data_IF_153796155638
#
_entry.id   IF_153796155638
#
_cell.length_a   1.000
_cell.length_b   1.000
_cell.length_c   1.000
_cell.angle_alpha   90.00
_cell.angle_beta   90.00
_cell.angle_gamma   90.00
#
_symmetry.space_group_name_H-M   'P 1'
#
loop_
_entity.id
_entity.type
_entity.pdbx_description
1 polymer ?
#
# COMPACT_ATOMS: atom_id res chain seq x y z
N UNK A 1 -0.08 0.28 -20.17
CA UNK A 1 -0.22 -1.15 -19.53
C UNK A 1 0.18 -0.82 -18.45
N UNK A 2 -1.05 -1.09 -17.40
CA UNK A 2 -1.06 -1.39 -16.01
C UNK A 2 -0.86 -2.81 -15.23
N UNK A 3 -0.34 -3.05 -14.10
CA UNK A 3 -0.02 -4.43 -13.80
C UNK A 3 -1.38 -5.08 -12.83
N UNK A 4 -1.17 -5.70 -12.21
CA UNK A 4 -1.86 -6.78 -11.18
C UNK A 4 -1.84 -8.43 -11.25
N UNK A 5 -2.00 -8.65 -10.13
CA UNK A 5 -1.09 -9.73 -9.24
C UNK A 5 -2.06 -10.98 -8.69
N UNK A 6 -1.29 -11.78 -8.35
CA UNK A 6 -1.31 -13.63 -7.67
C UNK A 6 0.02 -14.28 -6.58
N UNK A 7 -0.58 -15.10 -5.51
CA UNK A 7 0.65 -15.25 -4.17
C UNK A 7 0.43 -16.34 -3.78
N UNK A 8 1.73 -17.29 -3.31
CA UNK A 8 1.78 -18.06 -2.12
C UNK A 8 3.34 -18.08 -1.54
N UNK A 9 3.43 -18.42 -0.07
CA UNK A 9 4.06 -17.90 0.95
C UNK A 9 5.11 -18.91 1.21
N UNK A 10 6.45 -18.35 2.52
CA UNK A 10 7.18 -19.14 4.01
C UNK A 10 7.11 -18.17 4.71
N UNK A 11 7.27 -18.54 5.96
CA UNK A 11 7.57 -17.55 6.91
C UNK A 11 8.97 -17.44 7.38
N UNK A 12 9.12 -16.42 8.52
CA UNK A 12 9.89 -16.61 9.65
C UNK A 12 10.04 -15.46 10.82
N UNK A 13 10.30 -15.49 11.60
CA UNK A 13 10.26 -15.11 13.12
C UNK A 13 10.83 -13.84 13.26
N UNK A 14 10.34 -13.10 14.70
CA UNK A 14 10.87 -12.31 15.45
C UNK A 14 9.99 -11.70 16.93
N UNK A 15 11.31 -11.60 18.05
CA UNK A 15 10.24 -11.58 19.12
C UNK A 15 10.82 -9.65 19.48
N UNK A 16 10.11 -9.15 20.65
CA UNK A 16 10.29 -7.77 21.25
C UNK A 16 10.43 -7.98 22.91
N UNK A 17 10.76 -6.66 23.31
CA UNK A 17 11.48 -6.25 24.55
C UNK A 17 11.00 -5.51 25.73
N UNK A 18 11.75 -6.42 26.91
CA UNK A 18 11.81 -5.04 28.05
C UNK A 18 10.51 -4.51 29.13
N UNK A 19 10.21 -4.52 29.97
CA UNK A 19 9.89 -3.51 30.85
C UNK A 19 10.46 -3.87 32.46
N UNK A 20 10.55 -3.01 33.32
CA UNK A 20 10.88 -3.25 35.04
C UNK A 20 10.83 -4.67 35.57
N UNK A 21 11.96 -4.71 36.08
CA UNK A 21 12.66 -5.72 37.08
C UNK A 21 12.59 -5.18 38.57
N UNK A 22 11.45 -6.64 38.89
CA UNK A 22 11.37 -6.48 40.91
C UNK A 22 12.83 -6.99 41.26
N UNK A 23 13.16 -6.89 42.70
CA UNK A 23 14.66 -7.25 42.98
C UNK A 23 14.60 -8.70 43.32
N UNK A 24 15.43 -9.25 43.29
CA UNK A 24 15.75 -10.89 43.11
C UNK A 24 15.06 -11.56 44.24
N UNK A 25 15.25 -10.59 45.32
CA UNK A 25 14.94 -11.43 46.61
C UNK A 25 13.99 -11.30 46.75
N UNK A 26 12.90 -10.66 46.30
CA UNK A 26 11.45 -10.98 46.63
C UNK A 26 10.51 -11.19 45.47
N UNK A 27 11.32 -11.86 44.07
CA UNK A 27 11.16 -12.68 43.00
C UNK A 27 11.19 -13.77 43.72
N UNK A 28 12.47 -14.49 43.97
CA UNK A 28 12.73 -15.81 44.59
C UNK A 28 12.07 -16.30 45.56
N UNK A 29 11.21 -15.11 46.46
CA UNK A 29 10.61 -15.53 47.69
C UNK A 29 8.77 -15.70 47.16
N UNK A 30 8.44 -15.45 46.04
CA UNK A 30 6.76 -15.18 45.41
C UNK A 30 6.99 -16.82 44.36
N UNK A 31 7.90 -16.81 43.85
CA UNK A 31 8.51 -17.73 42.81
C UNK A 31 8.26 -19.50 43.86
N UNK A 32 9.00 -19.26 45.12
CA UNK A 32 8.76 -21.06 45.95
C UNK A 32 7.55 -22.03 45.64
N UNK A 33 6.46 -21.14 45.95
CA UNK A 33 5.18 -21.51 46.41
C UNK A 33 4.26 -21.71 44.71
N UNK A 34 4.80 -21.09 43.68
CA UNK A 34 3.87 -21.31 42.45
C UNK A 34 4.49 -21.91 41.56
N UNK A 35 3.54 -22.99 41.04
CA UNK A 35 2.90 -24.34 40.44
C UNK A 35 2.83 -24.02 39.02
N UNK A 36 3.20 -24.41 38.37
CA UNK A 36 3.00 -24.19 36.65
C UNK A 36 2.31 -25.16 35.61
N UNK A 37 1.46 -25.28 34.77
CA UNK A 37 0.13 -26.03 34.37
C UNK A 37 0.58 -26.29 32.52
N UNK A 38 0.80 -26.70 31.65
CA UNK A 38 0.05 -26.50 30.71
C UNK A 38 -1.39 -27.03 30.41
N UNK A 39 -1.38 -25.87 30.16
CA UNK A 39 -3.04 -26.10 29.38
C UNK A 39 -3.34 -25.82 28.15
N UNK A 40 -4.80 -26.34 27.53
CA UNK A 40 -5.48 -26.09 26.22
C UNK A 40 -6.57 -25.45 26.11
N UNK A 41 -7.53 -24.83 24.93
CA UNK A 41 -8.88 -24.43 25.00
C UNK A 41 -9.15 -25.75 24.30
N UNK A 42 -9.35 -26.44 25.35
CA UNK A 42 -10.62 -27.73 25.10
C UNK A 42 -11.35 -28.45 26.25
N UNK A 43 -12.13 -28.88 25.84
CA UNK A 43 -12.88 -29.61 26.93
C UNK A 43 -12.68 -29.63 28.02
N UNK A 44 -11.23 -30.57 27.95
CA UNK A 44 -10.82 -31.13 29.41
C UNK A 44 -10.36 -29.34 30.63
N UNK A 45 -10.46 -28.61 30.15
CA UNK A 45 -10.24 -27.30 30.88
C UNK A 45 -11.25 -26.32 30.99
N UNK A 46 -11.77 -25.77 29.81
CA UNK A 46 -12.70 -25.60 29.68
C UNK A 46 -13.80 -25.83 28.44
N UNK A 47 -15.19 -26.10 29.17
CA UNK A 47 -16.19 -26.40 28.46
C UNK A 47 -16.60 -25.16 27.15
N UNK A 48 -16.87 -25.86 25.85
CA UNK A 48 -17.47 -25.35 24.78
C UNK A 48 -18.32 -24.58 25.15
N UNK A 49 -19.23 -24.53 26.04
CA UNK A 49 -20.12 -23.20 26.43
C UNK A 49 -19.43 -21.83 26.96
N UNK A 50 -18.44 -22.16 27.94
CA UNK A 50 -17.63 -21.35 28.42
C UNK A 50 -16.76 -20.23 27.35
N UNK A 51 -16.19 -21.51 26.44
CA UNK A 51 -15.28 -21.04 25.05
C UNK A 51 -16.21 -20.21 24.09
N UNK A 52 -17.20 -20.18 24.24
CA UNK A 52 -18.31 -19.62 23.16
C UNK A 52 -18.60 -18.52 23.70
N UNK A 53 -19.23 -18.52 25.15
CA UNK A 53 -19.31 -17.26 25.89
C UNK A 53 -18.20 -16.20 25.89
N UNK A 54 -17.05 -17.03 26.22
CA UNK A 54 -15.71 -16.12 26.10
C UNK A 54 -15.65 -15.22 24.86
N UNK A 55 -15.86 -15.46 23.64
CA UNK A 55 -15.29 -15.53 22.63
C UNK A 55 -16.27 -14.40 22.42
N UNK A 56 -17.80 -14.39 22.36
CA UNK A 56 -18.50 -13.46 22.49
C UNK A 56 -18.56 -12.04 23.19
N UNK A 57 -18.07 -12.12 23.53
CA UNK A 57 -16.97 -10.73 24.90
C UNK A 57 -16.10 -10.54 24.95
N UNK A 58 -14.70 -10.97 24.39
CA UNK A 58 -13.50 -10.78 24.54
C UNK A 58 -13.33 -9.77 23.73
N UNK A 59 -12.56 -8.99 23.58
CA UNK A 59 -11.33 -8.25 22.55
C UNK A 59 -12.20 -7.19 21.56
N UNK A 60 -13.31 -6.77 22.66
CA UNK A 60 -13.98 -5.60 21.58
C UNK A 60 -14.81 -6.63 20.55
N UNK A 61 -15.49 -7.57 20.49
CA UNK A 61 -16.08 -8.20 19.46
C UNK A 61 -15.54 -8.78 18.15
N UNK A 62 -13.60 -9.18 18.98
CA UNK A 62 -12.95 -9.11 17.77
C UNK A 62 -13.06 -10.82 17.35
N UNK A 63 -13.67 -11.49 18.30
CA UNK A 63 -13.43 -13.10 17.93
C UNK A 63 -15.18 -13.36 16.88
N UNK A 64 -15.95 -12.71 17.04
CA UNK A 64 -17.52 -12.82 16.15
C UNK A 64 -16.75 -13.16 14.70
N UNK A 65 -17.43 -14.28 14.17
CA UNK A 65 -17.10 -14.67 13.07
C UNK A 65 -17.25 -13.39 12.13
N UNK A 66 -18.06 -12.08 12.12
CA UNK A 66 -18.47 -11.68 10.86
C UNK A 66 -16.94 -10.61 11.38
N UNK A 67 -16.16 -10.63 12.18
CA UNK A 67 -14.91 -9.61 12.37
C UNK A 67 -13.47 -10.36 12.19
N UNK A 68 -13.54 -11.66 12.75
CA UNK A 68 -12.56 -13.01 12.52
C UNK A 68 -12.40 -12.90 11.31
N UNK A 69 -13.63 -13.10 10.48
CA UNK A 69 -13.50 -13.66 8.38
C UNK A 69 -12.35 -12.70 7.95
N UNK A 70 -12.78 -11.54 8.23
CA UNK A 70 -11.91 -9.67 7.86
C UNK A 70 -10.48 -10.00 8.02
N UNK A 71 -10.43 -10.56 9.70
CA UNK A 71 -8.69 -10.84 9.68
C UNK A 71 -8.54 -12.20 9.13
N UNK A 72 -8.28 -13.45 9.90
CA UNK A 72 -8.15 -14.26 9.33
C UNK A 72 -8.84 -15.08 8.04
N UNK A 73 -7.78 -14.84 6.69
CA UNK A 73 -8.50 -15.76 5.72
C UNK A 73 -8.68 -17.09 5.87
N UNK A 74 -9.87 -17.92 4.96
CA UNK A 74 -10.13 -18.89 4.86
C UNK A 74 -10.68 -19.40 6.67
N UNK A 75 -11.08 -19.25 6.98
CA UNK A 75 -12.10 -19.42 8.43
C UNK A 75 -13.48 -19.74 7.66
N UNK A 76 -13.86 -20.73 7.86
CA UNK A 76 -15.32 -21.28 7.38
C UNK A 76 -15.95 -20.77 8.09
N UNK A 77 -16.14 -20.95 9.63
CA UNK A 77 -16.98 -21.21 11.25
C UNK A 77 -16.26 -20.48 11.82
N UNK A 78 -17.09 -19.82 13.15
CA UNK A 78 -16.49 -20.11 14.25
C UNK A 78 -15.83 -21.01 14.88
N UNK A 79 -17.16 -22.64 14.95
CA UNK A 79 -17.01 -23.67 15.46
C UNK A 79 -15.46 -24.25 14.83
N UNK A 80 -15.16 -23.78 13.13
CA UNK A 80 -14.02 -24.05 12.96
C UNK A 80 -12.54 -23.40 13.86
N UNK A 81 -12.72 -22.63 14.23
CA UNK A 81 -11.50 -21.70 14.96
C UNK A 81 -11.79 -22.52 16.52
N UNK A 82 -13.00 -22.70 16.85
CA UNK A 82 -12.93 -23.42 18.80
C UNK A 82 -12.32 -25.19 18.35
N UNK A 83 -12.75 -25.53 17.21
CA UNK A 83 -12.36 -27.04 17.54
C UNK A 83 -11.09 -27.35 16.69
N UNK A 84 -10.36 -26.67 15.90
CA UNK A 84 -9.08 -26.82 15.32
C UNK A 84 -7.93 -25.84 15.53
N UNK A 85 -8.10 -24.36 15.67
CA UNK A 85 -7.35 -23.81 16.19
C UNK A 85 -7.25 -23.52 17.37
N UNK A 86 -8.17 -22.86 18.44
CA UNK A 86 -7.94 -23.27 19.88
C UNK A 86 -7.28 -23.93 20.26
N UNK A 87 -7.33 -24.97 20.01
CA UNK A 87 -6.86 -26.47 21.00
C UNK A 87 -5.25 -26.36 20.72
N UNK A 88 -4.54 -25.50 19.36
CA UNK A 88 -3.19 -26.07 19.27
C UNK A 88 -2.35 -24.46 20.22
N UNK A 89 -3.30 -24.06 20.85
CA UNK A 89 -2.69 -23.07 21.41
C UNK A 89 -2.11 -23.28 22.79
N UNK A 90 -0.87 -23.71 23.23
CA UNK A 90 -0.32 -24.11 24.44
C UNK A 90 -0.23 -22.58 25.40
N UNK A 91 -1.18 -22.69 26.60
CA UNK A 91 -0.86 -21.78 27.41
C UNK A 91 0.20 -22.19 28.72
N UNK A 92 0.65 -21.31 29.00
CA UNK A 92 1.33 -21.98 30.87
C UNK A 92 0.81 -21.11 31.52
N UNK A 93 0.09 -22.10 32.13
CA UNK A 93 -1.09 -21.57 33.31
C UNK A 93 -0.29 -21.80 35.14
N UNK A 94 0.12 -20.33 35.50
CA UNK A 94 0.56 -20.31 37.16
C UNK A 94 -0.57 -20.24 38.11
N UNK A 95 -0.46 -21.19 39.12
CA UNK A 95 -1.28 -20.94 40.30
C UNK A 95 -0.40 -21.27 41.33
N UNK A 96 -1.21 -20.91 42.63
CA UNK A 96 -0.70 -21.27 43.70
C UNK A 96 -1.95 -22.00 44.26
N UNK A 97 -1.52 -22.55 45.81
CA UNK A 97 -2.36 -23.66 46.29
C UNK A 97 -3.59 -23.50 46.32
N UNK A 98 -4.46 -24.35 45.84
CA UNK A 98 -5.70 -24.28 45.60
C UNK A 98 -6.47 -23.63 44.76
N UNK A 99 -5.99 -22.89 43.85
CA UNK A 99 -6.20 -22.60 42.52
C UNK A 99 -6.49 -23.22 41.38
N UNK A 100 -5.87 -24.68 41.43
CA UNK A 100 -5.20 -25.49 39.83
C UNK A 100 -6.60 -25.29 39.16
N UNK A 101 -6.50 -25.35 37.99
CA UNK A 101 -7.62 -24.35 36.41
C UNK A 101 -8.62 -25.95 36.50
N UNK A 102 -8.51 -26.58 37.63
CA UNK A 102 -9.96 -27.77 37.75
C UNK A 102 -10.18 -27.31 39.01
N UNK A 103 -10.03 -26.63 39.91
CA UNK A 103 -10.57 -26.37 40.74
C UNK A 103 -11.18 -24.70 40.95
N UNK A 104 -11.10 -24.10 40.02
CA UNK A 104 -11.50 -22.87 39.61
C UNK A 104 -13.18 -23.27 39.29
N UNK A 105 -14.06 -22.10 39.82
CA UNK A 105 -15.55 -21.78 39.15
C UNK A 105 -15.99 -21.24 37.62
N UNK A 106 -16.58 -21.88 37.40
CA UNK A 106 -16.90 -21.35 35.45
C UNK A 106 -16.90 -19.78 35.38
N UNK A 107 -17.65 -19.15 36.57
CA UNK A 107 -17.33 -17.60 36.34
C UNK A 107 -15.82 -16.94 36.18
N UNK A 108 -14.61 -17.59 37.00
CA UNK A 108 -13.23 -17.12 37.06
C UNK A 108 -12.48 -17.95 35.74
N UNK A 109 -13.40 -19.36 35.63
CA UNK A 109 -12.91 -19.84 34.41
C UNK A 109 -13.36 -18.86 32.72
N UNK A 110 -13.98 -17.92 32.81
CA UNK A 110 -14.29 -17.32 31.85
C UNK A 110 -13.62 -16.07 32.06
N UNK A 111 -13.53 -15.06 33.12
CA UNK A 111 -12.45 -13.99 33.17
C UNK A 111 -10.87 -14.40 33.17
N UNK A 112 -11.07 -15.83 33.18
CA UNK A 112 -9.37 -15.75 32.98
C UNK A 112 -9.24 -16.10 30.85
N UNK A 113 -10.43 -16.49 30.61
CA UNK A 113 -10.42 -16.58 28.92
C UNK A 113 -10.42 -15.12 28.80
N UNK A 114 -11.28 -14.32 28.89
CA UNK A 114 -11.72 -13.26 28.55
C UNK A 114 -10.37 -12.26 28.48
N UNK A 115 -9.98 -11.86 30.43
CA UNK A 115 -8.80 -11.04 30.70
C UNK A 115 -7.74 -11.27 30.29
N UNK A 116 -7.30 -12.50 30.30
CA UNK A 116 -5.62 -12.85 29.95
C UNK A 116 -5.54 -13.86 28.82
N UNK A 117 -5.87 -15.20 28.20
CA UNK A 117 -5.93 -16.10 27.63
C UNK A 117 -6.07 -15.14 25.86
N UNK A 118 -7.19 -14.56 25.75
CA UNK A 118 -7.46 -14.47 24.61
C UNK A 118 -7.01 -13.03 24.01
N UNK A 119 -6.92 -12.26 24.85
CA UNK A 119 -6.11 -11.32 24.60
C UNK A 119 -4.48 -11.78 23.95
N UNK A 120 -3.85 -12.88 24.67
CA UNK A 120 -2.82 -13.17 24.14
C UNK A 120 -2.50 -13.85 22.62
N UNK A 121 -4.06 -14.52 22.81
CA UNK A 121 -4.29 -15.67 21.30
C UNK A 121 -4.64 -14.67 20.35
N UNK A 122 -5.21 -13.58 20.50
CA UNK A 122 -4.80 -12.43 19.56
C UNK A 122 -4.11 -11.46 19.13
N UNK A 123 -2.82 -11.54 20.05
CA UNK A 123 -1.73 -11.24 20.14
C UNK A 123 -1.00 -12.02 18.78
N UNK A 124 -0.91 -13.35 19.02
CA UNK A 124 -0.60 -14.45 18.49
C UNK A 124 -0.95 -14.66 17.07
N UNK A 125 -2.60 -14.17 16.97
CA UNK A 125 -2.92 -14.15 15.50
C UNK A 125 -2.43 -13.02 14.48
N UNK A 126 -2.54 -11.66 15.15
CA UNK A 126 -1.77 -10.93 14.50
C UNK A 126 -0.44 -11.18 14.38
N UNK A 127 0.25 -11.58 15.04
CA UNK A 127 1.77 -11.72 14.59
C UNK A 127 1.74 -12.61 13.65
N UNK A 128 0.62 -13.48 13.80
CA UNK A 128 1.21 -14.71 12.24
C UNK A 128 0.47 -14.64 11.07
N UNK A 129 -0.86 -13.89 11.19
CA UNK A 129 -1.64 -13.18 10.12
C UNK A 129 -0.78 -13.15 9.24
N UNK A 130 -0.88 -13.28 7.95
CA UNK A 130 -0.32 -12.90 6.55
C UNK A 130 -1.03 -11.75 6.67
N UNK A 131 0.11 -10.98 6.53
CA UNK A 131 -0.11 -9.34 5.74
C UNK A 131 -0.50 -9.60 4.42
N UNK A 132 -1.39 -9.10 3.70
CA UNK A 132 -2.06 -9.39 2.74
C UNK A 132 -0.93 -8.39 1.95
N UNK A 133 0.10 -8.26 1.40
CA UNK A 133 1.14 -7.76 0.52
C UNK A 133 0.76 -7.68 -0.76
N UNK A 134 1.63 -6.44 -1.60
CA UNK A 134 1.91 -6.59 -3.11
C UNK A 134 2.58 -7.66 -3.39
N UNK A 135 2.19 -7.59 -5.18
CA UNK A 135 3.16 -9.22 -5.14
C UNK A 135 4.61 -8.11 -6.18
N UNK A 136 5.70 -8.90 -5.79
CA UNK A 136 6.51 -8.87 -7.24
C UNK A 136 6.35 -9.20 -8.82
N UNK A 137 4.93 -10.11 -9.14
CA UNK A 137 4.74 -10.32 -10.52
C UNK A 137 3.69 -9.50 -10.91
N UNK A 138 3.76 -9.16 -12.02
CA UNK A 138 3.02 -8.00 -12.79
C UNK A 138 2.46 -8.61 -13.94
N UNK A 139 1.24 -8.78 -13.98
CA UNK A 139 0.41 -8.45 -15.56
C UNK A 139 0.06 -7.47 -15.89
N UNK A 140 -0.37 -7.17 -17.59
CA UNK A 140 -0.69 -5.88 -18.13
C UNK A 140 -1.88 -5.59 -18.02
N UNK A 141 -2.72 -4.59 -18.20
CA UNK A 141 -3.47 -4.25 -18.70
C UNK A 141 -3.82 -2.97 -19.32
N UNK A 142 -4.66 -2.95 -20.59
CA UNK A 142 -5.29 -1.29 -21.00
C UNK A 142 -4.90 -0.15 -20.68
N UNK A 143 -4.82 0.76 -20.91
CA UNK A 143 -4.75 2.49 -20.56
C UNK A 143 -5.45 2.65 -20.41
N UNK A 144 -6.62 2.39 -21.80
CA UNK A 144 -8.41 3.01 -21.48
C UNK A 144 -8.85 2.33 -20.86
N UNK A 145 -8.52 0.74 -20.25
CA UNK A 145 -9.64 0.20 -19.22
C UNK A 145 -9.71 0.69 -17.85
N UNK A 146 -8.05 1.55 -17.63
CA UNK A 146 -8.09 2.20 -16.29
C UNK A 146 -7.98 3.72 -16.03
N UNK A 147 -8.16 4.41 -16.94
CA UNK A 147 -7.98 5.63 -17.48
C UNK A 147 -9.75 6.31 -18.02
N UNK A 148 -10.87 5.66 -17.81
CA UNK A 148 -11.77 5.60 -18.83
C UNK A 148 -12.83 6.84 -18.54
N UNK A 149 -12.56 7.69 -17.43
CA UNK A 149 -13.49 8.68 -17.54
C UNK A 149 -12.90 9.82 -17.73
N UNK A 150 -13.39 10.47 -18.58
CA UNK A 150 -13.33 12.34 -18.30
C UNK A 150 -12.98 12.51 -17.25
N UNK A 151 -12.24 13.27 -16.89
CA UNK A 151 -11.80 14.21 -15.93
C UNK A 151 -12.16 15.21 -15.26
N UNK A 152 -13.43 15.27 -14.80
CA UNK A 152 -13.98 16.88 -14.30
C UNK A 152 -12.97 17.19 -13.10
N UNK A 153 -12.73 18.81 -13.46
CA UNK A 153 -12.24 19.47 -12.06
C UNK A 153 -13.17 20.28 -11.65
N UNK A 154 -13.90 20.04 -10.06
CA UNK A 154 -14.26 21.48 -9.74
C UNK A 154 -13.82 22.15 -9.00
N UNK A 155 -13.50 23.82 -9.52
CA UNK A 155 -12.69 24.33 -8.85
C UNK A 155 -13.89 25.77 -7.92
N UNK A 156 -13.22 26.31 -6.98
CA UNK A 156 -14.11 27.22 -6.50
C UNK A 156 -12.75 28.45 -6.42
N UNK A 157 -13.78 29.54 -7.17
CA UNK A 157 -13.29 30.75 -7.13
C UNK A 157 -14.44 31.56 -6.45
N UNK A 158 -13.28 32.99 -6.18
CA UNK A 158 -14.60 34.30 -4.93
C UNK A 158 -13.84 35.22 -6.41
N UNK A 159 -14.83 35.83 -6.58
CA UNK A 159 -15.10 37.43 -6.91
C UNK A 159 -14.92 38.15 -6.02
N UNK A 160 -13.23 38.88 -6.61
CA UNK A 160 -12.57 40.15 -5.86
C UNK A 160 -13.12 41.26 -6.48
N UNK A 161 -13.30 42.33 -5.89
CA UNK A 161 -13.70 43.38 -6.88
C UNK A 161 -12.74 44.14 -6.21
N UNK A 162 -11.44 44.99 -6.93
CA UNK A 162 -10.72 46.08 -6.63
C UNK A 162 -11.25 47.24 -6.49
N UNK A 163 -9.97 48.39 -6.28
CA UNK A 163 -11.05 49.83 -6.12
C UNK A 163 -11.16 50.18 -7.09
N UNK A 164 -10.60 49.49 -8.40
CA UNK A 164 -11.17 50.56 -9.31
C UNK A 164 -12.50 50.18 -9.81
N UNK A 165 -13.10 49.18 -9.84
CA UNK A 165 -14.32 48.72 -9.30
C UNK A 165 -14.41 46.91 -10.74
N UNK A 166 -13.13 46.86 -11.20
CA UNK A 166 -13.03 45.98 -11.78
C UNK A 166 -13.34 44.43 -11.04
N UNK A 167 -14.00 43.61 -11.32
CA UNK A 167 -14.05 42.01 -10.52
C UNK A 167 -13.08 41.11 -11.36
N UNK A 168 -12.23 40.62 -10.43
CA UNK A 168 -11.36 39.37 -10.89
C UNK A 168 -11.81 38.25 -9.85
N UNK A 169 -11.25 37.09 -10.65
CA UNK A 169 -11.63 35.74 -9.85
C UNK A 169 -10.47 35.59 -9.08
N UNK A 170 -10.85 35.40 -7.96
CA UNK A 170 -9.78 35.04 -7.16
C UNK A 170 -10.42 33.27 -6.42
N UNK A 171 -8.54 32.43 -6.82
CA UNK A 171 -8.71 31.43 -6.32
C UNK A 171 -7.44 30.88 -5.51
N UNK A 172 -8.29 31.02 -4.15
CA UNK A 172 -6.90 30.85 -2.55
C UNK A 172 -6.30 29.19 -2.92
N UNK A 173 -6.85 28.40 -3.52
CA UNK A 173 -6.30 26.94 -3.65
C UNK A 173 -5.51 27.24 -4.59
N UNK A 174 -3.81 26.70 -4.76
CA UNK A 174 -3.33 26.57 -6.19
C UNK A 174 -4.03 25.38 -7.11
N UNK A 175 -4.64 24.49 -6.65
CA UNK A 175 -5.61 23.50 -7.40
C UNK A 175 -6.45 23.97 -8.63
N UNK A 176 -6.62 26.00 -7.94
CA UNK A 176 -7.56 26.17 -8.94
C UNK A 176 -7.25 27.27 -10.10
N UNK A 177 -6.12 27.24 -10.00
CA UNK A 177 -5.08 28.18 -11.01
C UNK A 177 -4.70 27.21 -12.32
N UNK A 178 -5.12 27.01 -13.19
CA UNK A 178 -4.29 26.81 -14.41
C UNK A 178 -3.18 26.86 -14.59
N UNK A 179 -1.83 25.87 -14.83
CA UNK A 179 -0.60 26.13 -15.06
C UNK A 179 -0.08 27.03 -16.63
N UNK A 180 -0.77 26.95 -17.29
CA UNK A 180 -0.71 27.74 -18.37
C UNK A 180 -0.68 29.18 -18.31
N UNK A 181 -1.65 29.62 -17.64
CA UNK A 181 -1.77 31.07 -17.63
C UNK A 181 -1.29 31.12 -16.59
N UNK A 182 -0.33 30.69 -15.53
CA UNK A 182 -0.32 30.61 -14.15
C UNK A 182 0.56 32.15 -13.68
N UNK A 183 0.52 32.82 -12.57
CA UNK A 183 0.91 34.34 -12.46
C UNK A 183 2.77 34.31 -11.72
N UNK A 184 3.05 32.65 -11.15
CA UNK A 184 3.98 32.57 -10.52
C UNK A 184 5.08 32.15 -11.78
N UNK A 185 6.20 32.50 -12.48
CA UNK A 185 6.92 32.21 -13.64
C UNK A 185 7.36 30.69 -13.28
N UNK A 186 7.57 30.42 -11.62
CA UNK A 186 8.43 29.22 -11.49
C UNK A 186 7.14 28.20 -11.88
N UNK A 187 5.95 28.31 -11.76
CA UNK A 187 4.63 27.38 -11.92
C UNK A 187 4.44 27.35 -13.48
N UNK A 188 4.58 28.30 -14.01
CA UNK A 188 4.08 28.82 -15.59
C UNK A 188 4.32 28.55 -16.57
N UNK A 189 4.03 27.14 -17.33
CA UNK A 189 4.42 26.39 -18.28
C UNK A 189 3.22 25.87 -19.26
N UNK A 190 2.94 26.66 -20.56
CA UNK A 190 2.01 26.42 -21.57
C UNK A 190 2.16 24.50 -22.01
N UNK A 191 0.73 23.95 -20.86
CA UNK A 191 0.72 22.66 -21.14
C UNK A 191 0.03 22.56 -22.88
N UNK A 192 -1.10 23.82 -23.10
CA UNK A 192 -1.58 23.02 -24.49
C UNK A 192 -1.05 22.98 -25.45
N UNK A 193 0.26 23.55 -25.47
CA UNK A 193 1.24 22.96 -26.71
C UNK A 193 2.02 21.81 -26.66
N UNK A 194 1.66 21.34 -25.62
CA UNK A 194 2.43 19.81 -24.63
C UNK A 194 1.95 18.94 -25.36
N UNK A 195 2.51 18.41 -26.65
CA UNK A 195 1.76 17.06 -27.09
C UNK A 195 2.43 16.08 -26.58
N UNK A 196 2.60 15.95 -25.59
CA UNK A 196 3.39 14.63 -24.59
C UNK A 196 2.10 14.88 -23.28
N UNK A 197 1.72 15.65 -23.37
CA UNK A 197 1.10 15.95 -21.68
C UNK A 197 -0.59 15.21 -22.14
N UNK A 198 -1.11 14.31 -21.20
CA UNK A 198 -2.29 13.51 -21.82
C UNK A 198 -3.48 14.16 -21.46
N UNK A 199 -3.36 15.64 -20.93
CA UNK A 199 -4.47 16.25 -21.06
C UNK A 199 -4.28 18.04 -21.39
N UNK A 200 -5.32 18.89 -21.39
CA UNK A 200 -5.23 20.39 -21.84
C UNK A 200 -4.85 21.02 -21.04
N UNK A 201 -4.70 20.48 -19.42
CA UNK A 201 -4.33 21.94 -19.03
C UNK A 201 -3.47 20.90 -17.37
N UNK A 202 -3.34 21.53 -16.28
CA UNK A 202 -2.42 21.17 -15.03
C UNK A 202 -3.22 21.85 -14.22
N UNK A 203 -3.95 21.79 -13.46
CA UNK A 203 -4.75 22.03 -11.73
C UNK A 203 -4.12 21.40 -11.00
N UNK A 204 -2.69 20.68 -11.15
CA UNK A 204 -2.03 20.94 -9.68
C UNK A 204 -1.91 21.41 -8.95
N UNK A 205 -1.21 20.57 -7.59
CA UNK A 205 -0.39 21.38 -6.22
C UNK A 205 0.98 22.31 -7.42
N UNK A 206 1.46 23.11 -6.37
CA UNK A 206 2.82 23.74 -7.17
C UNK A 206 3.94 22.60 -7.04
N UNK A 207 4.60 21.90 -6.73
CA UNK A 207 4.86 20.54 -6.65
C UNK A 207 4.67 19.68 -7.92
N UNK A 208 3.39 19.49 -8.21
CA UNK A 208 3.02 18.73 -9.21
C UNK A 208 3.45 19.77 -10.41
N UNK A 209 2.80 20.90 -10.63
CA UNK A 209 3.49 22.24 -11.45
C UNK A 209 4.80 22.02 -12.46
N UNK A 210 5.74 22.32 -10.92
CA UNK A 210 7.25 22.52 -11.16
C UNK A 210 7.58 20.98 -11.77
N UNK A 211 6.65 19.97 -11.66
CA UNK A 211 7.58 18.49 -11.99
C UNK A 211 6.84 17.86 -13.58
N UNK A 212 5.91 18.96 -14.04
CA UNK A 212 5.08 18.89 -15.13
C UNK A 212 6.36 19.79 -15.91
N UNK A 213 6.61 20.91 -15.64
CA UNK A 213 7.76 21.97 -16.19
C UNK A 213 9.49 21.40 -16.23
N UNK A 214 9.56 20.52 -15.18
CA UNK A 214 10.70 19.50 -15.11
C UNK A 214 10.70 18.65 -16.60
N UNK A 215 9.48 18.46 -16.15
CA UNK A 215 9.56 16.96 -17.90
C UNK A 215 9.69 17.72 -18.94
N UNK A 216 9.16 19.01 -19.33
CA UNK A 216 9.27 19.94 -20.47
C UNK A 216 10.88 20.18 -21.18
N UNK A 217 11.49 19.81 -19.70
CA UNK A 217 13.05 20.36 -20.29
C UNK A 217 13.76 19.12 -20.50
N UNK A 218 12.76 17.68 -20.38
CA UNK A 218 13.91 16.31 -20.68
C UNK A 218 13.24 15.74 -22.11
N UNK A 219 11.93 16.41 -22.29
CA UNK A 219 11.37 15.66 -22.97
C UNK A 219 12.19 15.65 -24.95
N UNK A 220 12.74 16.73 -24.59
CA UNK A 220 13.68 16.46 -26.58
C UNK A 220 14.73 15.60 -26.15
N UNK A 221 15.15 15.60 -25.14
CA UNK A 221 16.45 14.16 -24.74
C UNK A 221 15.97 12.93 -25.36
N UNK A 222 14.42 12.92 -24.34
CA UNK A 222 13.98 11.24 -24.61
C UNK A 222 13.36 11.06 -25.46
N UNK A 223 12.67 11.96 -26.82
CA UNK A 223 12.46 11.93 -27.83
C UNK A 223 13.46 11.76 -28.94
N UNK A 224 14.78 11.82 -28.42
CA UNK A 224 16.26 11.78 -29.23
C UNK A 224 16.88 10.57 -28.64
N UNK A 225 16.62 10.16 -27.23
CA UNK A 225 16.97 8.78 -26.90
C UNK A 225 16.18 7.66 -27.59
N UNK A 226 15.07 7.71 -27.22
CA UNK A 226 14.18 6.96 -28.12
C UNK A 226 12.92 7.33 -29.09
N UNK A 227 13.92 7.07 -30.32
CA UNK A 227 13.36 7.70 -31.33
C UNK A 227 12.67 6.86 -31.84
N UNK A 228 11.44 7.20 -32.16
CA UNK A 228 10.11 7.08 -33.05
C UNK A 228 9.07 6.55 -31.76
N UNK A 229 9.53 6.13 -30.70
CA UNK A 229 9.02 6.05 -29.29
C UNK A 229 7.48 7.15 -29.09
N UNK A 230 6.51 6.46 -29.03
CA UNK A 230 5.38 7.09 -28.28
C UNK A 230 5.57 7.49 -26.77
N UNK A 231 5.85 8.86 -26.71
CA UNK A 231 5.95 9.21 -25.04
C UNK A 231 5.27 10.18 -24.53
N UNK A 232 4.70 9.66 -23.32
CA UNK A 232 3.20 10.15 -22.67
C UNK A 232 3.40 10.70 -21.23
N UNK A 233 3.22 12.02 -20.94
CA UNK A 233 2.80 11.86 -19.32
C UNK A 233 1.62 12.01 -19.01
N UNK A 234 1.12 11.04 -18.42
CA UNK A 234 -0.64 11.07 -17.82
C UNK A 234 -0.34 11.09 -15.87
N UNK A 235 -1.26 12.56 -15.77
CA UNK A 235 -1.33 12.60 -14.39
C UNK A 235 -2.50 11.45 -14.29
N UNK A 236 -2.38 10.78 -12.78
CA UNK A 236 -3.23 9.72 -12.52
C UNK A 236 -3.84 10.40 -11.01
N UNK A 237 -5.15 10.20 -10.81
CA UNK A 237 -6.37 10.81 -9.87
C UNK A 237 -7.02 9.85 -9.72
N UNK A 238 -5.71 9.29 -8.81
CA UNK A 238 -6.61 7.61 -8.05
C UNK A 238 -7.15 7.02 -8.92
N UNK A 239 -6.66 6.75 -10.05
CA UNK A 239 -7.42 5.44 -11.27
C UNK A 239 -6.32 4.31 -10.76
N UNK A 240 -5.10 4.45 -11.09
CA UNK A 240 -4.19 4.05 -10.77
C UNK A 240 -3.37 3.28 -9.34
N UNK A 241 -3.61 1.96 -8.87
CA UNK A 241 -3.21 1.83 -7.76
C UNK A 241 -1.88 0.63 -7.39
N UNK A 242 -0.90 0.89 -6.21
CA UNK A 242 -0.23 0.16 -6.14
C UNK A 242 -0.07 -0.46 -4.53
N UNK A 243 0.36 -1.64 -4.19
CA UNK A 243 0.22 -2.08 -2.85
C UNK A 243 1.39 -2.33 -2.82
N UNK A 244 2.06 -1.99 -1.64
CA UNK A 244 3.58 -2.37 -1.41
C UNK A 244 3.83 -3.78 -1.20
N UNK A 245 5.04 -4.46 -1.72
CA UNK A 245 4.70 -5.62 -1.43
C UNK A 245 5.56 -6.20 -0.12
N UNK A 246 6.14 -5.32 0.55
CA UNK A 246 6.89 -5.24 1.71
C UNK A 246 5.48 -5.43 2.71
N UNK A 247 4.40 -4.62 3.17
CA UNK A 247 3.54 -4.67 4.08
C UNK A 247 2.17 -4.32 3.53
N UNK A 248 1.81 -4.09 2.29
CA UNK A 248 0.08 -4.22 2.12
C UNK A 248 0.05 -2.70 1.89
N UNK A 249 0.43 -1.75 2.33
CA UNK A 249 0.21 -0.60 2.25
C UNK A 249 -0.32 0.24 0.90
N UNK A 250 -1.59 0.08 0.55
CA UNK A 250 -1.79 0.65 -0.75
C UNK A 250 -1.31 2.48 -0.87
N UNK A 251 -0.77 2.68 -2.04
CA UNK A 251 -0.70 4.21 -2.95
C UNK A 251 -1.16 4.05 -4.35
N UNK A 252 -0.86 5.51 -4.52
CA UNK A 252 -1.20 6.06 -5.83
C UNK A 252 -0.21 6.66 -6.22
N UNK A 253 0.56 6.42 -7.10
CA UNK A 253 1.57 7.59 -7.63
C UNK A 253 0.83 8.47 -8.53
N UNK A 254 1.33 10.02 -8.29
CA UNK A 254 1.00 11.50 -9.00
C UNK A 254 0.95 11.36 -10.45
N UNK A 255 1.90 10.19 -11.26
CA UNK A 255 2.28 10.45 -12.68
C UNK A 255 2.54 9.27 -13.30
N UNK A 256 2.53 8.80 -14.33
CA UNK A 256 2.77 7.97 -15.24
C UNK A 256 3.82 8.43 -16.15
N UNK A 257 4.58 8.26 -16.84
CA UNK A 257 5.49 8.43 -17.99
C UNK A 257 5.36 7.47 -18.83
N UNK A 258 4.98 7.40 -19.84
CA UNK A 258 5.19 6.10 -20.57
C UNK A 258 6.03 6.22 -21.84
N UNK A 259 6.74 5.49 -22.03
CA UNK A 259 7.69 5.66 -23.07
C UNK A 259 7.58 4.35 -23.86
N UNK A 260 7.16 4.26 -25.42
CA UNK A 260 6.25 3.01 -26.13
C UNK A 260 6.66 3.42 -27.20
N UNK A 261 7.66 2.19 -27.72
CA UNK A 261 7.84 2.06 -29.30
C UNK A 261 6.94 0.52 -29.40
N UNK A 262 5.86 0.84 -30.00
CA UNK A 262 5.39 0.05 -30.45
C UNK A 262 5.03 -0.09 -31.95
N UNK A 263 5.74 0.56 -32.84
CA UNK A 263 6.37 0.19 -34.33
C UNK A 263 7.28 -0.69 -34.63
N UNK A 264 8.21 -0.71 -33.52
CA UNK A 264 9.19 -1.52 -33.71
C UNK A 264 9.07 -2.38 -32.67
N UNK A 265 8.11 -2.83 -31.83
CA UNK A 265 8.08 -3.44 -30.48
C UNK A 265 9.73 -3.48 -29.65
N UNK A 266 10.43 -2.16 -29.39
CA UNK A 266 11.47 -2.50 -28.90
C UNK A 266 11.30 -2.59 -27.34
N UNK A 267 10.38 -1.40 -26.84
CA UNK A 267 10.33 -1.51 -25.80
C UNK A 267 8.96 -1.31 -25.51
N UNK A 268 8.57 -1.09 -24.19
CA UNK A 268 7.56 -0.42 -23.50
C UNK A 268 8.02 -0.19 -21.71
N UNK A 269 7.94 1.58 -21.60
CA UNK A 269 8.04 1.57 -19.87
C UNK A 269 7.02 1.96 -19.28
N UNK A 270 6.80 1.63 -18.49
CA UNK A 270 6.22 2.44 -17.56
C UNK A 270 6.62 3.26 -16.22
N UNK A 271 7.20 4.44 -16.25
CA UNK A 271 7.57 5.61 -15.25
C UNK A 271 6.69 5.69 -14.25
N UNK A 272 6.91 5.48 -12.75
CA UNK A 272 6.08 6.02 -11.97
C UNK A 272 6.74 6.94 -11.19
N UNK A 273 6.14 8.18 -10.99
CA UNK A 273 6.79 9.49 -10.47
C UNK A 273 5.32 10.05 -9.31
N UNK A 274 6.02 10.20 -7.95
CA UNK A 274 5.39 10.87 -7.13
C UNK A 274 5.92 12.13 -7.08
N UNK A 275 5.68 13.53 -7.14
CA UNK A 275 5.95 15.04 -6.31
C UNK A 275 5.37 14.86 -5.50
N UNK A 276 6.69 15.49 -4.37
CA UNK A 276 6.65 15.60 -3.04
C UNK A 276 6.52 17.60 -2.40
N UNK A 277 5.67 17.49 -1.39
CA UNK A 277 6.37 19.03 -1.13
C UNK A 277 7.50 18.31 0.51
N UNK A 278 8.46 18.78 0.86
CA UNK A 278 9.46 18.87 1.57
C UNK A 278 9.09 18.38 2.92
N UNK A 279 7.75 19.13 3.34
CA UNK A 279 7.16 18.59 4.32
C UNK A 279 6.16 17.26 4.70
N UNK A 280 6.57 16.35 3.63
CA UNK A 280 5.08 15.12 3.53
C UNK A 280 6.52 13.78 3.28
N UNK A 281 8.05 14.61 3.18
CA UNK A 281 8.73 13.62 2.67
C UNK A 281 9.56 12.58 3.67
N UNK A 282 9.42 12.65 5.23
CA UNK A 282 9.87 11.72 6.20
C UNK A 282 8.52 10.86 6.74
N UNK A 283 7.15 11.34 6.55
CA UNK A 283 6.23 10.82 6.59
C UNK A 283 5.63 9.40 5.24
N UNK A 284 5.96 9.89 3.89
CA UNK A 284 6.00 9.21 2.93
C UNK A 284 6.95 8.37 2.64
N UNK A 285 8.53 8.80 3.03
CA UNK A 285 9.87 7.61 3.09
C UNK A 285 9.53 6.23 2.61
N UNK A 286 8.29 5.30 3.36
CA UNK A 286 7.81 4.15 2.73
C UNK A 286 7.29 3.78 1.44
N UNK A 287 6.55 5.40 0.86
CA UNK A 287 6.70 4.90 -0.43
C UNK A 287 7.41 5.10 -1.47
N UNK A 288 8.63 6.26 -1.53
CA UNK A 288 9.69 6.46 -2.06
C UNK A 288 10.29 5.11 -2.57
N UNK A 289 11.23 4.02 -1.09
CA UNK A 289 10.97 3.06 -1.01
C UNK A 289 10.69 1.76 -2.15
N UNK A 290 9.05 2.34 -1.94
CA UNK A 290 8.19 0.96 -2.63
C UNK A 290 8.67 1.50 -4.52
N UNK A 291 8.90 2.72 -4.85
CA UNK A 291 9.01 3.01 -6.17
C UNK A 291 10.18 2.58 -6.50
N UNK A 292 11.09 2.83 -5.65
CA UNK A 292 12.64 2.26 -5.76
C UNK A 292 12.84 1.12 -6.62
N UNK A 293 12.34 0.53 -5.55
CA UNK A 293 12.54 -0.99 -5.86
C UNK A 293 11.45 -1.99 -6.78
N UNK A 294 10.47 -1.05 -7.55
CA UNK A 294 10.25 -1.60 -8.85
C UNK A 294 10.91 -2.32 -9.95
N UNK A 295 12.23 -1.34 -9.82
CA UNK A 295 12.90 -1.92 -11.05
C UNK A 295 13.47 -3.38 -10.56
N UNK A 296 14.22 -3.08 -10.10
CA UNK A 296 14.74 -4.85 -9.14
C UNK A 296 13.66 -5.44 -8.99
N UNK A 297 12.38 -5.29 -8.15
CA UNK A 297 12.00 -6.50 -7.55
C UNK A 297 10.41 -7.03 -8.81
N UNK A 298 10.45 -5.98 -9.24
CA UNK A 298 9.13 -6.75 -10.52
C UNK A 298 9.44 -7.26 -11.92
N UNK A 299 8.72 -8.37 -12.05
CA UNK A 299 8.57 -9.32 -13.00
C UNK A 299 7.34 -9.19 -13.45
N UNK A 300 7.55 -8.81 -14.69
CA UNK A 300 6.52 -9.09 -15.87
C UNK A 300 6.07 -9.80 -16.91
N UNK A 301 5.01 -10.67 -16.36
CA UNK A 301 4.56 -11.95 -16.94
C UNK A 301 3.17 -11.42 -17.84
N UNK A 302 3.29 -12.32 -18.74
CA UNK A 302 1.76 -12.01 -19.77
C UNK A 302 0.78 -13.62 -19.76
N UNK A 303 1.22 -14.75 -18.55
CA UNK A 303 0.15 -15.67 -18.65
C UNK A 303 -0.53 -15.55 -17.67
N UNK A 304 -2.14 -16.02 -18.17
CA UNK A 304 -3.05 -15.50 -17.81
C UNK A 304 -3.14 -16.86 -16.38
N UNK A 305 -4.35 -16.49 -15.09
CA UNK A 305 -4.71 -17.40 -14.48
C UNK A 305 -6.06 -18.00 -14.32
N UNK A 306 -6.49 -19.27 -13.71
CA UNK A 306 -7.47 -19.78 -13.48
C UNK A 306 -9.31 -18.64 -13.48
N UNK A 307 -8.89 -17.68 -12.80
CA UNK A 307 -9.69 -17.20 -12.09
C UNK A 307 -9.90 -15.68 -13.21
N UNK A 308 -9.01 -15.50 -14.51
CA UNK A 308 -9.21 -14.29 -15.41
C UNK A 308 -10.48 -14.67 -16.61
N UNK A 309 -11.20 -13.55 -16.81
CA UNK A 309 -12.16 -13.52 -17.64
C UNK A 309 -11.33 -13.90 -19.06
N UNK A 310 -12.14 -14.39 -19.95
CA UNK A 310 -11.88 -14.43 -21.23
C UNK A 310 -11.81 -13.47 -22.21
N UNK A 311 -12.15 -11.89 -21.72
CA UNK A 311 -12.07 -11.09 -22.66
C UNK A 311 -9.91 -10.39 -22.27
N UNK A 312 -9.97 -10.71 -20.64
CA UNK A 312 -8.48 -10.52 -20.58
C UNK A 312 -7.29 -11.65 -20.90
N UNK A 313 -7.89 -13.05 -20.79
CA UNK A 313 -6.91 -14.00 -21.41
C UNK A 313 -6.84 -13.45 -22.88
N UNK A 314 -7.85 -13.11 -23.57
CA UNK A 314 -7.65 -12.57 -24.95
C UNK A 314 -6.83 -11.46 -25.11
N UNK A 315 -6.58 -10.15 -24.55
CA UNK A 315 -5.89 -9.00 -24.36
C UNK A 315 -4.46 -9.35 -24.01
N UNK A 316 -4.28 -10.21 -22.97
CA UNK A 316 -2.80 -10.86 -22.59
C UNK A 316 -2.42 -11.57 -23.81
N UNK A 317 -3.07 -12.20 -24.33
CA UNK A 317 -2.20 -12.98 -25.67
C UNK A 317 -2.25 -12.11 -26.90
N UNK A 318 -3.11 -11.02 -27.20
CA UNK A 318 -2.49 -10.17 -27.94
C UNK A 318 -1.28 -9.40 -27.99
N UNK A 319 -1.52 -8.53 -26.39
CA UNK A 319 0.13 -7.65 -26.15
C UNK A 319 1.43 -9.09 -25.92
N UNK A 320 1.05 -10.22 -26.31
CA UNK A 320 2.08 -11.76 -25.74
C UNK A 320 2.63 -11.31 -27.35
N UNK A 321 1.68 -11.57 -28.13
CA UNK A 321 2.11 -11.05 -29.71
C UNK A 321 2.71 -10.18 -30.12
N UNK A 322 2.89 -8.56 -29.84
CA UNK A 322 3.35 -7.65 -29.91
C UNK A 322 4.64 -7.70 -29.77
N UNK A 323 5.13 -8.67 -29.03
CA UNK A 323 6.86 -9.17 -28.70
C UNK A 323 7.56 -8.27 -28.28
N UNK A 324 7.32 -7.57 -27.44
CA UNK A 324 8.09 -6.41 -26.98
C UNK A 324 9.01 -6.91 -26.65
N UNK A 325 10.61 -6.74 -26.94
CA UNK A 325 11.82 -7.00 -26.27
C UNK A 325 12.08 -6.40 -24.89
N UNK A 326 11.68 -5.09 -24.99
CA UNK A 326 11.84 -5.15 -23.14
C UNK A 326 10.52 -4.98 -22.32
N UNK A 327 9.92 -4.81 -21.06
CA UNK A 327 8.67 -4.10 -20.83
C UNK A 327 9.07 -3.70 -19.52
N UNK A 328 9.60 -2.59 -19.19
CA UNK A 328 9.85 -2.42 -17.41
C UNK A 328 8.95 -1.61 -16.72
N UNK A 329 8.47 -1.41 -15.52
CA UNK A 329 7.96 -0.76 -14.70
C UNK A 329 9.12 0.02 -13.84
N UNK A 330 9.48 0.97 -13.66
CA UNK A 330 10.42 2.27 -13.25
C UNK A 330 9.85 3.07 -12.06
N UNK A 331 10.24 2.83 -10.97
CA UNK A 331 10.24 3.66 -10.08
C UNK A 331 10.94 5.14 -9.65
N UNK A 332 11.22 5.81 -9.32
CA UNK A 332 11.81 7.44 -8.71
C UNK A 332 12.08 7.32 -7.54
N UNK A 333 12.40 8.29 -7.49
CA UNK A 333 12.85 9.16 -6.22
C UNK A 333 11.65 9.84 -6.31
N UNK A 334 11.30 10.39 -4.79
CA UNK A 334 10.42 11.79 -4.92
C UNK A 334 10.95 13.11 -6.01
N UNK A 335 10.07 13.33 -7.06
CA UNK A 335 10.46 14.71 -7.15
C UNK A 335 10.45 15.79 -6.20
N UNK A 336 10.94 17.02 -5.51
CA UNK A 336 11.25 17.67 -4.98
C UNK A 336 11.96 19.21 -5.19
N UNK A 337 11.64 19.58 -4.52
CA UNK A 337 12.43 21.11 -4.79
C UNK A 337 13.09 21.69 -3.34
N UNK A 338 12.81 21.21 -1.99
CA UNK A 338 12.88 21.02 -0.89
C UNK A 338 12.88 19.95 0.24
N UNK A 339 13.67 19.63 0.95
CA UNK A 339 14.96 20.34 1.18
C UNK A 339 15.86 19.39 -0.07
N UNK A 340 15.96 18.99 -0.82
CA UNK A 340 16.25 18.20 -1.63
C UNK A 340 16.54 19.17 -2.89
N UNK A 341 17.85 19.16 -3.99
CA UNK A 341 17.51 20.19 -5.27
C UNK A 341 16.68 18.98 -6.27
N UNK A 342 16.24 20.21 -7.50
CA UNK A 342 15.39 19.53 -8.90
C UNK A 342 16.82 18.61 -9.29
N UNK A 343 18.41 18.92 -8.96
CA UNK A 343 18.94 18.40 -9.83
C UNK A 343 19.44 16.83 -8.97
N UNK A 344 18.75 16.63 -8.06
CA UNK A 344 18.67 15.55 -7.23
C UNK A 344 17.90 14.02 -8.01
N UNK A 345 16.55 14.77 -8.44
CA UNK A 345 15.95 14.19 -9.47
C UNK A 345 15.84 13.88 -10.63
N UNK A 346 16.86 15.01 -11.07
CA UNK A 346 17.36 14.45 -12.47
C UNK A 346 18.20 13.80 -13.05
N UNK A 347 19.41 14.01 -11.72
CA UNK A 347 20.47 12.46 -11.90
C UNK A 347 19.73 11.42 -11.79
N UNK A 348 18.98 10.98 -10.25
CA UNK A 348 17.95 9.30 -10.49
C UNK A 348 17.20 9.24 -11.64
N UNK A 349 16.37 10.20 -12.18
CA UNK A 349 15.64 10.17 -13.78
C UNK A 349 16.24 9.88 -14.41
N UNK A 350 17.77 10.49 -15.16
CA UNK A 350 18.75 10.07 -16.00
C UNK A 350 19.54 8.43 -15.95
N UNK A 351 19.69 8.24 -14.68
CA UNK A 351 20.23 7.17 -14.31
C UNK A 351 19.73 5.86 -14.52
N UNK A 352 18.46 6.09 -14.03
CA UNK A 352 17.34 4.59 -13.89
C UNK A 352 16.48 4.50 -15.60
N UNK A 353 16.30 5.61 -15.99
CA UNK A 353 16.15 5.61 -17.26
C UNK A 353 16.94 4.07 -18.38
N UNK A 354 16.06 3.63 -18.85
CA UNK A 354 16.86 2.09 -19.47
C UNK A 354 17.76 2.76 -21.05
N UNK A 355 19.42 2.50 -21.11
CA UNK A 355 19.87 2.79 -21.99
C UNK A 355 18.89 3.05 -23.82
#
# INVERSE_FOLDING_TARGET
>A
MIVLLSVRFFPNSATPPYTRSLTDKEQNNIQAGIQYKTIHLTDEYFSPLIIRKALMSAENNFFRFNHLKNHIVGIKSIDELIEKYLPLYEIKYSYSEGKDINQLEAHEKLQLLVGVILPEVRKAIDRHMPQITGSHIFRPKSLSSIFQQEKNIYLVSFPIQDSDGETSDHAPDERAKPQSSHDNPDLQFDVETADWYAYSENYGTSEEKRFVKFVATQIDELKSRYKGAEIYLIRNELDYWLFSPKDGRRFSPDYMLIINDAENSEMYYQCLIEPKGGHLLEKDTWKEEVLISLDDESQIVFDADQDDSQNYVEFLNEVKEHGYKEVKCLGFKFYNTEPRSESDFAIDFHNRMPS
#
